data_IF_200790610160
#
_entry.id   IF_200790610160
#
_cell.length_a   1.000
_cell.length_b   1.000
_cell.length_c   1.000
_cell.angle_alpha   90.00
_cell.angle_beta   90.00
_cell.angle_gamma   90.00
#
_symmetry.space_group_name_H-M   'P 1'
#
loop_
_entity.id
_entity.type
_entity.pdbx_description
1 polymer ?
#
# COMPACT_ATOMS: atom_id res chain seq x y z
N UNK A 1 23.27 -7.57 10.78
CA UNK A 1 22.68 -8.20 9.61
C UNK A 1 23.45 -8.12 8.33
N UNK A 2 23.79 -9.18 7.42
CA UNK A 2 24.25 -8.67 6.00
C UNK A 2 23.29 -8.30 5.39
N UNK A 3 23.42 -7.18 4.75
CA UNK A 3 22.32 -6.52 3.70
C UNK A 3 22.08 -7.60 2.56
N UNK A 4 22.51 -8.29 2.27
CA UNK A 4 22.62 -9.57 1.32
C UNK A 4 21.49 -10.63 1.40
N UNK A 5 21.40 -10.85 3.17
CA UNK A 5 20.64 -11.23 3.43
C UNK A 5 19.35 -10.66 4.01
N UNK A 6 19.52 -9.62 4.23
CA UNK A 6 18.36 -9.37 4.70
C UNK A 6 17.10 -8.67 2.95
N UNK A 7 18.28 -8.48 1.78
CA UNK A 7 17.21 -8.40 0.28
C UNK A 7 16.60 -9.83 0.23
N UNK A 8 17.57 -11.29 0.61
CA UNK A 8 17.03 -12.60 0.22
C UNK A 8 15.53 -13.04 0.98
N UNK A 9 15.48 -11.68 2.03
CA UNK A 9 14.59 -12.43 2.84
C UNK A 9 13.39 -11.59 2.73
N UNK A 10 13.37 -10.61 1.75
CA UNK A 10 12.02 -10.12 0.49
C UNK A 10 11.59 -11.02 -0.76
N UNK A 11 12.76 -11.39 -1.02
CA UNK A 11 12.26 -12.30 -2.43
C UNK A 11 10.97 -13.36 -2.27
N UNK A 12 9.86 -12.65 -3.12
CA UNK A 12 8.57 -12.90 -3.03
C UNK A 12 7.81 -12.42 -1.80
N UNK A 13 8.60 -10.79 -1.39
CA UNK A 13 7.16 -10.89 -0.75
C UNK A 13 7.14 -9.00 -1.27
N UNK A 14 8.14 -8.54 -2.28
CA UNK A 14 8.39 -7.42 -3.30
C UNK A 14 8.22 -7.99 -4.46
N UNK A 15 7.61 -7.35 -5.12
CA UNK A 15 7.96 -7.54 -6.73
C UNK A 15 8.94 -7.91 -7.25
N UNK A 16 9.75 -8.97 -7.69
CA UNK A 16 10.36 -9.47 -8.17
C UNK A 16 11.79 -8.00 -9.01
N UNK A 17 11.11 -7.06 -9.87
CA UNK A 17 11.91 -5.88 -10.31
C UNK A 17 12.53 -4.91 -8.90
N UNK A 18 11.55 -4.81 -7.93
CA UNK A 18 11.98 -4.08 -6.75
C UNK A 18 13.30 -4.88 -6.19
N UNK A 19 12.97 -5.99 -6.19
CA UNK A 19 14.23 -6.54 -5.68
C UNK A 19 15.55 -6.87 -6.30
N UNK A 20 15.18 -6.61 -7.85
CA UNK A 20 16.59 -6.63 -8.64
C UNK A 20 17.32 -5.68 -8.80
N UNK A 21 16.10 -4.29 -8.07
CA UNK A 21 16.95 -2.90 -7.76
C UNK A 21 18.08 -3.13 -6.85
N UNK A 22 17.09 -3.14 -5.75
CA UNK A 22 17.70 -3.23 -4.24
C UNK A 22 19.40 -4.33 -4.49
N UNK A 23 19.08 -5.09 -5.20
CA UNK A 23 20.28 -5.99 -4.79
C UNK A 23 21.40 -5.28 -6.08
N UNK A 24 21.12 -4.59 -7.26
CA UNK A 24 22.25 -3.92 -7.53
C UNK A 24 22.60 -2.97 -7.28
N UNK A 25 21.77 -1.60 -6.44
CA UNK A 25 22.47 -1.08 -5.48
C UNK A 25 23.28 -1.07 -4.46
N UNK A 26 22.95 -3.35 -3.86
CA UNK A 26 23.79 -3.33 -3.06
C UNK A 26 25.21 -3.73 -3.90
N UNK A 27 25.23 -4.49 -4.95
CA UNK A 27 26.38 -4.59 -5.45
C UNK A 27 27.07 -3.16 -6.28
N UNK A 28 26.87 -2.23 -6.45
CA UNK A 28 27.38 -1.15 -6.65
C UNK A 28 27.78 0.00 -5.66
N UNK A 29 27.69 -1.02 -4.36
CA UNK A 29 28.39 0.04 -2.88
C UNK A 29 27.21 1.15 -2.69
N UNK A 30 26.21 1.58 -3.66
CA UNK A 30 25.18 2.39 -3.38
C UNK A 30 24.50 2.47 -2.47
N UNK A 31 25.03 3.08 -1.18
CA UNK A 31 23.90 2.79 0.06
C UNK A 31 23.26 3.75 0.61
N UNK A 32 22.63 4.74 -0.31
CA UNK A 32 21.64 5.71 0.03
C UNK A 32 20.94 5.37 -0.96
N UNK A 33 20.95 4.85 -2.40
CA UNK A 33 19.87 4.27 -2.88
C UNK A 33 19.36 3.01 -2.30
N UNK A 34 20.11 2.31 -1.96
CA UNK A 34 19.72 1.30 -1.08
C UNK A 34 19.04 1.32 0.07
N UNK A 35 19.12 2.24 0.95
CA UNK A 35 18.64 2.73 2.16
C UNK A 35 17.11 3.54 2.05
N UNK A 36 17.15 4.45 0.47
CA UNK A 36 16.31 5.36 0.08
C UNK A 36 14.78 4.55 -0.62
N UNK A 37 14.98 3.11 -1.14
CA UNK A 37 14.68 2.20 -1.34
C UNK A 37 13.87 1.01 0.00
N UNK A 38 14.60 0.86 0.67
CA UNK A 38 13.89 -0.14 1.82
C UNK A 38 13.31 1.06 2.47
N UNK A 39 13.31 2.06 2.85
CA UNK A 39 12.89 3.13 3.84
C UNK A 39 11.38 3.72 2.84
N UNK A 40 11.36 3.20 1.63
CA UNK A 40 10.17 3.45 0.88
C UNK A 40 9.34 1.83 1.06
N UNK A 41 9.61 1.22 1.63
CA UNK A 41 8.76 -0.52 2.09
C UNK A 41 8.39 0.04 3.58
N UNK A 42 9.14 0.91 3.99
CA UNK A 42 9.16 0.91 5.82
C UNK A 42 7.98 2.70 5.87
N UNK A 43 7.82 2.81 4.75
CA UNK A 43 6.77 4.41 4.99
C UNK A 43 7.90 5.69 5.75
N UNK A 44 9.47 5.07 5.92
CA UNK A 44 9.88 5.96 6.65
C UNK A 44 10.81 6.69 5.68
N UNK A 45 10.47 7.87 5.31
CA UNK A 45 10.76 9.05 4.47
C UNK A 45 11.16 9.99 5.62
N UNK A 46 12.18 10.38 5.72
CA UNK A 46 12.57 11.92 6.69
C UNK A 46 11.54 12.96 6.63
N UNK A 47 11.15 12.54 8.14
CA UNK A 47 9.78 13.52 8.31
C UNK A 47 9.90 14.90 8.62
N UNK A 48 9.82 15.77 7.70
CA UNK A 48 10.13 17.13 7.71
C UNK A 48 8.45 17.80 7.85
N UNK A 49 8.43 17.34 8.89
CA UNK A 49 7.18 18.15 9.40
C UNK A 49 6.34 18.32 10.72
N UNK A 50 6.19 19.29 11.38
CA UNK A 50 6.58 19.46 12.81
C UNK A 50 5.47 18.45 13.65
N UNK A 51 4.82 17.81 13.82
CA UNK A 51 4.61 16.41 14.53
C UNK A 51 5.41 15.38 13.83
N UNK A 52 5.70 14.48 14.71
CA UNK A 52 6.49 13.04 14.86
C UNK A 52 4.98 12.22 14.92
N UNK A 53 5.34 10.90 14.45
CA UNK A 53 4.41 9.78 14.34
C UNK A 53 5.35 8.61 14.73
N UNK A 54 4.70 7.87 15.23
CA UNK A 54 5.18 6.50 15.64
C UNK A 54 4.51 5.17 15.88
N UNK A 55 4.91 4.13 15.52
CA UNK A 55 4.02 3.19 15.70
C UNK A 55 3.36 2.91 17.53
N UNK A 56 2.84 2.06 17.73
CA UNK A 56 2.27 1.63 18.86
C UNK A 56 3.47 1.78 20.17
N UNK A 57 2.95 2.68 21.04
CA UNK A 57 3.76 2.91 22.36
C UNK A 57 2.69 2.11 23.52
N UNK A 58 3.88 1.24 24.52
CA UNK A 58 3.34 0.35 25.73
C UNK A 58 2.24 1.67 26.39
N UNK A 59 1.17 0.66 26.93
CA UNK A 59 0.48 1.46 27.80
C UNK A 59 -0.37 2.38 27.59
N UNK A 60 -1.23 2.17 26.43
CA UNK A 60 -2.70 2.43 25.83
C UNK A 60 -3.84 1.42 25.54
N UNK A 61 -3.18 0.41 26.48
CA UNK A 61 -4.10 -1.02 25.50
C UNK A 61 -6.07 -0.35 26.06
N UNK A 62 -5.91 -0.11 27.67
CA UNK A 62 -7.23 0.23 28.16
C UNK A 62 -7.77 1.24 27.54
N UNK A 63 -7.14 2.17 27.04
CA UNK A 63 -8.02 3.33 26.19
C UNK A 63 -8.56 3.04 25.06
N UNK A 64 -7.65 2.34 24.44
CA UNK A 64 -7.66 1.77 23.00
C UNK A 64 -9.38 0.25 22.64
N UNK A 65 -9.08 -0.29 24.01
CA UNK A 65 -10.39 -1.46 23.87
C UNK A 65 -11.66 -0.15 24.26
N UNK A 66 -11.48 0.68 25.30
CA UNK A 66 -12.93 1.31 25.35
C UNK A 66 -13.12 2.27 24.55
N UNK A 67 -12.43 2.59 23.55
CA UNK A 67 -12.81 3.38 22.06
C UNK A 67 -13.01 2.12 21.11
N UNK A 68 -12.31 1.16 21.05
CA UNK A 68 -12.80 -0.26 19.92
C UNK A 68 -14.43 -0.18 20.13
N UNK A 69 -14.57 -0.96 21.84
CA UNK A 69 -16.11 -1.23 22.31
C UNK A 69 -16.88 -0.02 22.44
N UNK A 70 -17.06 1.29 22.13
CA UNK A 70 -17.64 2.08 21.63
C UNK A 70 -17.89 2.30 20.24
N UNK A 71 -16.85 2.66 19.04
CA UNK A 71 -17.04 2.13 17.73
C UNK A 71 -17.47 1.28 17.13
N UNK A 72 -17.34 0.06 17.52
CA UNK A 72 -17.62 -1.35 17.31
C UNK A 72 -19.05 -0.85 16.92
N UNK A 73 -20.06 -0.70 18.37
CA UNK A 73 -21.25 -0.61 18.34
C UNK A 73 -22.09 0.99 17.47
N UNK A 74 -21.15 1.55 16.89
CA UNK A 74 -21.49 2.58 16.33
C UNK A 74 -21.93 2.16 14.59
N UNK A 75 -23.23 2.49 14.31
CA UNK A 75 -23.32 2.33 12.71
C UNK A 75 -22.69 2.98 11.98
N UNK A 76 -22.02 2.17 11.26
CA UNK A 76 -21.51 3.06 9.85
C UNK A 76 -20.03 3.75 10.05
N UNK A 77 -19.50 3.71 11.09
CA UNK A 77 -18.16 2.86 11.33
C UNK A 77 -17.52 1.56 11.20
N UNK A 78 -16.26 2.11 9.79
CA UNK A 78 -15.54 0.87 9.53
C UNK A 78 -14.24 0.83 9.57
N UNK A 79 -13.78 1.67 9.98
CA UNK A 79 -12.13 1.20 10.69
C UNK A 79 -11.58 2.12 11.51
N UNK A 80 -10.74 1.34 12.89
CA UNK A 80 -10.14 2.38 13.48
C UNK A 80 -8.79 1.90 13.99
N UNK A 81 -7.85 2.54 13.29
CA UNK A 81 -6.28 2.81 13.84
C UNK A 81 -5.59 3.67 15.26
N UNK A 82 -4.36 3.58 15.69
CA UNK A 82 -4.04 4.19 16.38
C UNK A 82 -2.47 4.45 15.88
N UNK A 83 -2.09 5.48 16.37
CA UNK A 83 -0.92 6.00 16.57
C UNK A 83 -0.24 6.60 17.70
N UNK A 84 1.42 7.09 17.92
CA UNK A 84 1.50 7.68 19.04
C UNK A 84 1.95 9.08 17.97
N UNK A 85 1.85 10.18 18.75
CA UNK A 85 2.35 11.66 18.44
C UNK A 85 3.35 11.82 18.82
N UNK A 86 4.35 12.89 18.84
CA UNK A 86 5.60 12.79 19.74
C UNK A 86 6.12 12.06 20.77
N UNK A 87 5.57 10.93 20.44
CA UNK A 87 6.00 8.99 20.78
C UNK A 87 5.22 8.99 22.28
N UNK A 88 4.61 10.16 22.97
CA UNK A 88 3.63 9.27 24.10
C UNK A 88 2.27 10.34 23.55
N UNK A 89 1.28 10.57 22.81
CA UNK A 89 0.18 11.03 22.73
C UNK A 89 -0.62 9.93 22.28
N UNK A 90 -1.58 9.54 22.40
CA UNK A 90 -2.23 8.97 21.45
C UNK A 90 -2.78 9.41 21.02
N UNK A 91 -3.44 8.57 19.36
CA UNK A 91 -4.36 9.68 18.36
C UNK A 91 -5.01 8.09 18.17
N UNK A 92 -6.46 8.40 17.67
CA UNK A 92 -7.05 7.45 17.21
C UNK A 92 -7.76 7.87 15.86
N UNK A 93 -7.28 7.18 15.03
CA UNK A 93 -8.20 7.61 13.46
C UNK A 93 -9.07 6.70 13.27
N UNK A 94 -10.13 7.52 12.49
CA UNK A 94 -11.45 6.50 12.28
C UNK A 94 -11.77 6.79 10.77
N UNK A 95 -12.53 5.86 9.97
CA UNK A 95 -12.78 6.45 8.94
C UNK A 95 -14.12 5.43 9.32
N UNK A 96 -15.31 6.15 9.17
CA UNK A 96 -16.84 6.07 9.19
C UNK A 96 -17.68 7.38 7.84
N UNK A 97 -18.47 5.94 7.57
CA UNK A 97 -19.60 6.91 6.39
C UNK A 97 -20.89 6.81 7.22
N UNK A 98 -20.98 7.50 8.14
CA UNK A 98 -22.32 8.14 9.43
C UNK A 98 -21.64 9.81 9.57
N UNK A 99 -22.51 10.01 10.87
CA UNK A 99 -22.19 11.30 11.19
C UNK A 99 -21.13 11.51 12.39
N UNK A 100 -20.29 12.00 11.67
CA UNK A 100 -18.86 12.51 11.89
C UNK A 100 -18.79 12.85 13.45
N UNK A 101 -19.59 13.82 14.01
CA UNK A 101 -19.76 14.36 14.92
C UNK A 101 -19.76 13.42 15.72
N UNK A 102 -21.25 12.76 15.60
CA UNK A 102 -21.80 11.64 16.39
C UNK A 102 -20.89 10.90 16.67
N UNK A 103 -19.71 10.26 16.05
CA UNK A 103 -18.94 9.26 15.82
C UNK A 103 -17.46 9.67 16.98
N UNK A 104 -17.03 10.67 16.92
CA UNK A 104 -16.25 11.62 17.56
C UNK A 104 -17.11 11.80 18.93
N UNK A 105 -18.13 12.63 19.54
CA UNK A 105 -18.75 12.23 20.27
C UNK A 105 -18.61 11.04 21.03
N UNK A 106 -19.07 9.79 20.84
CA UNK A 106 -18.92 8.46 21.55
C UNK A 106 -18.05 7.80 21.35
N UNK A 107 -16.14 8.01 20.78
CA UNK A 107 -15.01 8.07 20.90
C UNK A 107 -14.53 9.07 22.24
N UNK A 108 -14.81 10.15 22.25
CA UNK A 108 -14.09 11.08 23.03
C UNK A 108 -15.21 10.40 24.78
N UNK A 109 -16.35 10.43 24.59
CA UNK A 109 -16.88 9.54 25.91
C UNK A 109 -16.34 8.35 26.53
N UNK A 110 -15.92 7.46 25.31
CA UNK A 110 -15.33 6.36 25.60
C UNK A 110 -13.99 6.84 26.21
N UNK A 111 -13.27 7.42 26.01
CA UNK A 111 -11.80 8.00 26.53
C UNK A 111 -12.11 8.83 28.07
N UNK A 112 -12.82 9.36 27.84
CA UNK A 112 -13.08 10.12 29.31
C UNK A 112 -12.72 9.69 30.75
N UNK A 113 -11.75 10.28 31.18
CA UNK A 113 -11.45 9.57 32.89
C UNK A 113 -10.41 8.76 32.34
N UNK A 114 -9.62 8.20 31.19
CA UNK A 114 -8.86 7.16 30.65
C UNK A 114 -7.49 8.15 30.51
N UNK A 115 -7.87 9.23 29.53
CA UNK A 115 -7.17 10.34 29.29
C UNK A 115 -7.56 11.61 29.11
N UNK A 116 -6.36 12.17 29.65
CA UNK A 116 -6.04 13.84 29.99
C UNK A 116 -6.95 15.00 28.77
N UNK A 117 -6.30 14.18 27.41
CA UNK A 117 -6.85 14.84 26.00
C UNK A 117 -6.61 13.64 25.27
N UNK A 118 -8.25 13.53 25.09
CA UNK A 118 -8.90 12.83 23.93
C UNK A 118 -8.12 13.03 22.37
N UNK A 119 -7.28 12.42 21.44
CA UNK A 119 -7.35 12.67 20.49
C UNK A 119 -8.28 11.72 19.51
N UNK A 120 -9.43 12.25 18.92
CA UNK A 120 -9.96 11.64 18.31
C UNK A 120 -10.46 11.97 16.53
N UNK A 121 -9.23 11.33 15.60
CA UNK A 121 -9.56 12.31 14.25
C UNK A 121 -10.88 11.30 13.25
N UNK A 122 -12.03 11.92 12.79
CA UNK A 122 -12.53 10.63 12.48
C UNK A 122 -12.67 11.66 10.57
N UNK A 123 -12.86 10.62 9.99
CA UNK A 123 -12.97 11.39 8.47
C UNK A 123 -14.10 10.23 7.58
N UNK A 124 -14.77 10.28 6.38
CA UNK A 124 -14.92 9.54 5.36
C UNK A 124 -14.37 9.05 4.56
N UNK A 125 -14.55 7.94 3.74
CA UNK A 125 -13.73 6.90 3.34
C UNK A 125 -13.42 7.46 1.79
N UNK A 126 -14.26 8.87 1.18
CA UNK A 126 -13.97 9.23 -0.03
C UNK A 126 -13.01 10.44 0.08
N UNK A 127 -12.73 10.72 1.73
CA UNK A 127 -12.25 12.28 2.02
C UNK A 127 -11.21 12.40 1.70
N UNK A 128 -10.51 13.08 0.51
CA UNK A 128 -8.89 14.14 0.37
C UNK A 128 -8.27 14.22 1.84
N UNK A 129 -7.30 13.66 2.30
CA UNK A 129 -6.74 13.89 3.69
C UNK A 129 -5.94 14.85 3.45
N UNK A 130 -5.55 15.83 4.70
CA UNK A 130 -4.76 16.31 4.81
C UNK A 130 -3.16 15.84 4.95
N UNK A 131 -2.20 16.15 4.85
CA UNK A 131 -0.87 15.64 5.19
C UNK A 131 -0.34 15.15 6.51
N UNK A 132 -1.11 15.96 7.74
CA UNK A 132 -1.65 15.68 8.95
C UNK A 132 -1.94 14.08 9.12
N UNK A 133 -3.10 13.93 8.47
CA UNK A 133 -3.49 12.50 8.67
C UNK A 133 -3.37 11.46 7.59
N UNK A 134 -2.65 11.86 6.59
CA UNK A 134 -1.97 10.92 5.91
C UNK A 134 -0.59 10.40 6.42
N UNK A 135 0.07 10.95 6.96
CA UNK A 135 1.51 10.62 7.98
C UNK A 135 1.08 9.84 9.20
N UNK A 136 -0.03 10.38 9.47
CA UNK A 136 -0.43 9.48 11.26
C UNK A 136 -1.12 8.06 10.62
N UNK A 137 -1.68 7.97 9.60
CA UNK A 137 -2.32 6.89 8.82
C UNK A 137 -0.54 6.04 8.63
N UNK A 138 0.25 6.82 7.66
CA UNK A 138 1.38 5.84 7.98
C UNK A 138 2.17 5.20 9.05
N UNK A 139 1.64 5.89 9.63
CA UNK A 139 2.37 5.26 11.43
C UNK A 139 1.57 4.55 12.04
N UNK A 140 0.29 4.23 12.00
CA UNK A 140 -0.42 3.73 12.75
C UNK A 140 -1.14 1.77 12.36
N UNK A 141 -0.91 1.75 13.33
CA UNK A 141 -1.24 0.65 13.55
C UNK A 141 -2.69 -0.04 13.35
N UNK A 142 -3.68 -1.03 12.64
CA UNK A 142 -5.48 -1.26 12.26
C UNK A 142 -5.78 -1.65 13.66
N UNK A 143 -6.30 -1.50 14.19
CA UNK A 143 -6.50 -1.76 15.50
C UNK A 143 -8.07 -2.81 15.39
N UNK A 144 -8.79 -2.19 14.18
CA UNK A 144 -9.93 -3.12 14.10
C UNK A 144 -10.64 -2.66 12.69
N UNK A 145 -11.19 -3.30 12.18
CA UNK A 145 -12.08 -3.10 10.45
C UNK A 145 -13.58 -3.90 10.83
N UNK A 146 -14.57 -3.20 10.77
CA UNK A 146 -16.06 -3.83 10.53
C UNK A 146 -15.87 -4.97 9.46
N UNK A 147 -15.18 -5.15 8.92
CA UNK A 147 -14.65 -6.24 7.35
C UNK A 147 -13.87 -6.45 7.94
N UNK A 148 -14.05 -8.36 7.26
CA UNK A 148 -12.60 -8.54 7.18
C UNK A 148 -12.10 -8.15 5.26
N UNK A 149 -11.13 -7.67 5.16
CA UNK A 149 -10.82 -7.25 4.00
C UNK A 149 -10.57 -8.50 2.66
N UNK A 150 -10.84 -7.60 1.85
CA UNK A 150 -10.36 -8.86 0.70
C UNK A 150 -9.11 -9.15 0.83
N UNK A 151 -8.57 -10.17 0.12
CA UNK A 151 -7.59 -10.85 -0.07
C UNK A 151 -6.39 -10.02 -1.13
N UNK A 152 -5.98 -8.81 -0.72
CA UNK A 152 -4.66 -8.35 -1.95
C UNK A 152 -3.59 -9.42 -2.24
N UNK A 153 -4.00 -9.26 -3.60
CA UNK A 153 -3.11 -10.03 -4.69
C UNK A 153 -2.73 -9.28 -5.49
N UNK A 154 -0.99 -9.68 -5.39
CA UNK A 154 -0.23 -9.11 -6.57
C UNK A 154 0.02 -9.48 -7.50
N UNK A 155 -0.09 -9.14 -8.74
CA UNK A 155 -0.12 -9.58 -10.05
C UNK A 155 1.26 -9.57 -10.56
N UNK A 156 1.53 -10.62 -11.45
CA UNK A 156 2.79 -11.01 -11.90
C UNK A 156 3.11 -9.93 -12.85
N UNK A 157 4.54 -9.12 -13.36
CA UNK A 157 4.23 -8.28 -14.81
C UNK A 157 5.13 -8.82 -15.23
N UNK A 158 5.96 -9.98 -15.54
CA UNK A 158 7.02 -10.77 -15.97
C UNK A 158 6.64 -12.05 -15.99
N UNK A 159 6.70 -13.32 -16.51
CA UNK A 159 6.45 -14.56 -16.92
C UNK A 159 7.95 -15.32 -15.75
N UNK A 160 8.94 -14.94 -15.75
CA UNK A 160 10.06 -14.48 -14.68
C UNK A 160 11.00 -13.84 -14.93
N UNK A 161 12.24 -14.33 -13.77
CA UNK A 161 13.30 -13.45 -13.38
C UNK A 161 14.48 -14.32 -14.25
N UNK A 162 15.43 -13.90 -14.54
CA UNK A 162 16.96 -14.61 -13.99
C UNK A 162 17.81 -13.28 -13.61
N UNK A 163 19.11 -13.66 -13.29
CA UNK A 163 20.45 -13.09 -13.31
C UNK A 163 20.39 -11.87 -14.46
N UNK A 164 20.06 -11.93 -15.37
CA UNK A 164 20.24 -10.97 -16.78
C UNK A 164 18.87 -9.86 -16.50
N UNK A 165 17.82 -10.17 -15.64
CA UNK A 165 16.67 -9.16 -15.24
C UNK A 165 15.29 -10.20 -15.88
N UNK A 166 14.43 -9.16 -15.75
CA UNK A 166 13.15 -9.89 -16.18
C UNK A 166 12.96 -10.26 -17.81
N UNK A 167 11.78 -11.49 -17.88
CA UNK A 167 11.89 -11.97 -19.11
C UNK A 167 10.23 -12.20 -19.19
N UNK A 168 9.98 -12.53 -20.99
CA UNK A 168 8.57 -12.64 -21.21
C UNK A 168 9.00 -14.20 -21.88
N UNK A 169 7.67 -15.37 -21.91
CA UNK A 169 7.27 -16.30 -22.77
C UNK A 169 7.53 -16.08 -24.33
N UNK A 170 8.00 -16.49 -25.31
CA UNK A 170 8.03 -16.16 -26.67
C UNK A 170 6.66 -16.61 -26.75
N UNK A 171 5.64 -17.22 -26.32
CA UNK A 171 4.72 -18.02 -26.31
C UNK A 171 3.66 -16.95 -25.52
N UNK A 172 4.11 -15.77 -24.98
CA UNK A 172 2.94 -15.27 -24.01
C UNK A 172 1.99 -14.59 -24.84
N UNK A 173 0.87 -14.81 -24.33
CA UNK A 173 -0.82 -14.22 -25.17
C UNK A 173 -0.48 -12.65 -25.14
N UNK A 174 -1.51 -12.75 -26.21
CA UNK A 174 -1.40 -11.20 -27.05
C UNK A 174 -2.47 -10.57 -26.75
N UNK A 175 -3.06 -9.66 -26.25
CA UNK A 175 -4.37 -8.99 -26.36
C UNK A 175 -4.56 -8.51 -27.89
N UNK A 176 -4.90 -9.43 -28.93
CA UNK A 176 -5.13 -8.74 -30.50
C UNK A 176 -6.37 -7.59 -30.56
N UNK A 177 -7.56 -7.98 -30.02
CA UNK A 177 -8.89 -7.41 -29.61
C UNK A 177 -8.56 -5.87 -29.03
N UNK A 178 -8.71 -4.69 -29.76
CA UNK A 178 -8.09 -3.31 -29.75
C UNK A 178 -9.67 -3.32 -28.71
N UNK A 179 -10.41 -3.51 -28.40
CA UNK A 179 -11.93 -3.53 -27.62
C UNK A 179 -11.34 -4.09 -26.26
N UNK A 180 -11.01 -5.02 -26.51
CA UNK A 180 -10.55 -5.70 -25.15
C UNK A 180 -9.42 -4.62 -24.65
N UNK A 181 -8.32 -5.02 -25.38
CA UNK A 181 -6.93 -4.14 -24.83
C UNK A 181 -7.36 -2.37 -24.09
N UNK A 182 -7.86 -1.82 -24.81
CA UNK A 182 -8.48 -0.48 -24.01
C UNK A 182 -9.31 -0.74 -23.03
N UNK A 183 -9.79 -1.65 -22.82
CA UNK A 183 -10.50 -1.55 -21.32
C UNK A 183 -9.67 -2.16 -20.38
N UNK A 184 -8.24 -3.36 -20.77
CA UNK A 184 -7.59 -3.59 -19.41
C UNK A 184 -6.75 -2.12 -18.98
N UNK A 185 -6.09 -1.20 -20.59
CA UNK A 185 -5.61 -0.09 -19.80
C UNK A 185 -6.03 0.83 -19.25
N UNK A 186 -8.04 1.11 -19.77
CA UNK A 186 -7.98 1.87 -19.01
C UNK A 186 -8.13 1.48 -17.27
N UNK A 187 -8.83 0.20 -17.40
CA UNK A 187 -8.84 -0.22 -15.92
C UNK A 187 -7.24 -0.22 -15.07
N UNK A 188 -6.34 -0.42 -16.45
CA UNK A 188 -5.17 -0.72 -15.13
C UNK A 188 -4.54 0.73 -14.71
N UNK A 189 -5.12 2.21 -15.56
CA UNK A 189 -4.82 3.05 -15.30
C UNK A 189 -5.75 3.93 -14.48
N UNK A 190 -6.63 3.44 -14.40
CA UNK A 190 -7.09 3.82 -13.43
C UNK A 190 -6.97 3.76 -11.79
N UNK A 191 -6.46 2.81 -11.88
CA UNK A 191 -5.74 1.98 -10.21
C UNK A 191 -4.81 3.14 -9.83
N UNK A 192 -5.24 3.42 -7.95
CA UNK A 192 -4.52 4.39 -7.09
C UNK A 192 -3.26 4.22 -7.47
N UNK A 193 -2.19 5.14 -7.22
CA UNK A 193 -0.52 4.42 -7.42
C UNK A 193 -0.22 4.89 -5.72
N UNK A 194 -0.20 3.27 -5.43
CA UNK A 194 -0.13 2.89 -3.56
C UNK A 194 1.55 2.67 -3.57
N UNK A 195 2.65 2.58 -4.71
CA UNK A 195 4.12 2.87 -4.82
C UNK A 195 4.46 3.51 -5.79
N UNK A 196 5.02 4.60 -5.27
CA UNK A 196 5.72 5.79 -6.18
C UNK A 196 7.11 5.18 -6.17
N UNK A 197 7.46 4.76 -7.41
CA UNK A 197 9.21 5.12 -7.89
C UNK A 197 9.51 5.91 -8.89
N UNK A 198 10.69 6.31 -8.76
CA UNK A 198 11.20 7.82 -9.60
C UNK A 198 12.14 7.00 -10.58
N UNK A 199 12.08 6.22 -10.58
CA UNK A 199 13.42 5.23 -11.61
C UNK A 199 12.12 4.46 -12.82
N UNK A 200 12.80 4.48 -13.83
CA UNK A 200 12.66 4.02 -14.91
C UNK A 200 13.70 2.33 -15.09
N UNK A 201 13.09 1.72 -15.25
CA UNK A 201 13.77 0.38 -16.23
C UNK A 201 14.04 0.25 -17.42
N UNK A 202 14.78 -0.45 -17.53
CA UNK A 202 15.29 -0.62 -18.84
C UNK A 202 13.98 -1.54 -19.64
N UNK A 203 13.93 -1.56 -20.71
CA UNK A 203 12.63 -2.48 -21.35
C UNK A 203 13.40 -3.48 -21.88
N UNK A 204 12.68 -4.77 -22.01
CA UNK A 204 13.06 -5.57 -21.76
C UNK A 204 13.52 -6.50 -23.20
N UNK A 205 12.60 -6.15 -24.19
CA UNK A 205 13.47 -6.12 -25.86
C UNK A 205 13.83 -4.86 -26.25
N UNK A 206 13.91 -3.71 -26.12
CA UNK A 206 15.18 -2.70 -26.52
C UNK A 206 16.07 -2.63 -25.55
N UNK A 207 16.21 -2.81 -24.29
CA UNK A 207 17.18 -1.85 -23.60
C UNK A 207 16.82 -0.80 -23.27
N UNK A 208 16.48 -0.05 -23.41
CA UNK A 208 16.14 1.65 -23.94
C UNK A 208 15.66 1.56 -22.20
N UNK A 209 15.81 2.94 -21.16
CA UNK A 209 15.49 3.07 -19.90
C UNK A 209 14.47 3.55 -20.08
N UNK A 210 12.72 3.19 -20.02
CA UNK A 210 11.63 3.77 -20.60
C UNK A 210 10.29 3.02 -19.65
N UNK A 211 10.27 1.85 -18.86
CA UNK A 211 9.57 1.35 -18.39
C UNK A 211 9.06 2.10 -16.66
N UNK A 212 8.35 1.93 -16.52
CA UNK A 212 7.65 3.01 -15.17
C UNK A 212 7.83 1.92 -13.95
N UNK A 213 8.38 2.18 -13.03
CA UNK A 213 8.41 0.92 -11.87
C UNK A 213 7.26 1.20 -10.60
N UNK A 214 6.01 2.21 -10.97
CA UNK A 214 5.32 2.46 -9.55
C UNK A 214 4.05 1.20 -9.59
N UNK A 215 4.16 1.33 -8.78
CA UNK A 215 2.79 0.13 -8.42
C UNK A 215 1.51 0.91 -8.07
N UNK A 216 -0.02 0.55 -8.60
CA UNK A 216 -0.67 0.57 -9.27
C UNK A 216 -1.84 -0.20 -7.86
N UNK A 217 -3.02 0.18 -7.64
CA UNK A 217 -3.82 -0.65 -7.10
C UNK A 217 -5.52 -0.17 -6.77
N UNK A 218 -6.27 -1.31 -7.20
CA UNK A 218 -7.76 -1.39 -6.61
C UNK A 218 -8.99 -1.33 -5.45
N UNK A 219 -7.19 -1.94 -4.57
CA UNK A 219 -7.97 -2.18 -3.01
C UNK A 219 -8.05 -3.90 -3.34
N UNK A 220 -7.74 -4.46 -4.19
CA UNK A 220 -8.01 -5.97 -4.27
C UNK A 220 -6.74 -6.83 -5.47
N UNK A 221 -6.25 -6.15 -6.25
CA UNK A 221 -5.06 -6.25 -6.82
C UNK A 221 -4.32 -5.44 -6.76
N UNK A 222 -2.87 -5.26 -6.58
CA UNK A 222 -1.40 -4.85 -6.98
C UNK A 222 -0.53 -5.10 -8.31
N UNK A 223 -0.70 -4.13 -9.00
CA UNK A 223 0.66 -4.40 -10.27
C UNK A 223 1.46 -3.44 -10.53
N UNK A 224 2.25 -3.66 -11.22
CA UNK A 224 3.27 -2.65 -11.48
C UNK A 224 2.81 -1.78 -13.04
N UNK A 225 3.26 -0.72 -13.10
CA UNK A 225 2.67 -0.14 -14.47
C UNK A 225 3.85 -0.51 -15.46
N UNK A 226 5.07 -1.37 -15.48
CA UNK A 226 5.22 -2.13 -15.99
C UNK A 226 4.22 -3.05 -16.92
N UNK A 227 2.92 -3.62 -16.17
CA UNK A 227 2.11 -4.66 -17.00
C UNK A 227 1.08 -3.69 -17.71
N UNK A 228 1.04 -2.56 -17.69
CA UNK A 228 0.21 -1.15 -18.81
C UNK A 228 1.04 -1.16 -20.20
N UNK A 229 2.65 -0.49 -19.67
CA UNK A 229 3.77 -0.47 -20.67
C UNK A 229 3.58 -1.48 -21.30
N UNK A 230 4.25 -2.85 -21.28
CA UNK A 230 3.95 -3.96 -21.91
C UNK A 230 2.72 -4.22 -22.93
N UNK A 231 1.59 -3.72 -21.72
CA UNK A 231 0.23 -4.21 -23.08
C UNK A 231 0.17 -3.17 -24.13
N UNK A 232 0.11 -2.01 -23.61
CA UNK A 232 0.15 -1.14 -24.81
C UNK A 232 0.80 -0.69 -26.08
N UNK A 233 1.91 -1.14 -25.48
CA UNK A 233 3.47 -0.80 -26.43
C UNK A 233 3.52 -2.54 -27.06
N UNK A 234 3.46 -3.56 -26.84
CA UNK A 234 3.40 -5.01 -27.34
C UNK A 234 2.11 -5.86 -27.25
N UNK A 235 1.34 -5.62 -26.57
CA UNK A 235 0.36 -6.11 -26.28
C UNK A 235 0.01 -7.62 -25.89
N UNK A 236 0.81 -7.26 -24.82
CA UNK A 236 1.44 -8.70 -24.05
C UNK A 236 -0.03 -8.57 -22.83
N UNK A 237 -0.17 -9.58 -22.76
CA UNK A 237 -1.63 -9.46 -21.76
C UNK A 237 -1.23 -9.85 -20.20
N UNK A 238 -1.88 -8.79 -19.61
CA UNK A 238 -1.68 -9.08 -18.07
C UNK A 238 -1.77 -10.17 -17.68
N UNK A 239 -1.30 -10.76 -16.29
CA UNK A 239 -1.64 -11.82 -15.00
C UNK A 239 -3.05 -12.31 -15.32
N UNK A 240 -3.49 -13.56 -16.13
CA UNK A 240 -4.66 -13.69 -16.57
C UNK A 240 -5.70 -14.00 -15.42
N UNK A 241 -5.50 -13.43 -14.17
CA UNK A 241 -6.58 -13.38 -13.13
C UNK A 241 -6.93 -12.38 -12.78
N UNK A 242 -5.35 -10.98 -13.41
CA UNK A 242 -5.66 -9.60 -12.48
C UNK A 242 -6.43 -9.27 -14.50
N UNK A 243 -6.25 -10.10 -15.87
CA UNK A 243 -7.04 -9.60 -17.20
C UNK A 243 -8.71 -9.97 -16.53
N UNK A 244 -9.02 -11.09 -15.99
CA UNK A 244 -10.27 -11.70 -15.78
C UNK A 244 -10.99 -10.55 -14.78
N UNK A 245 -10.22 -10.28 -13.98
CA UNK A 245 -10.66 -8.91 -12.82
C UNK A 245 -11.15 -7.84 -13.55
N UNK A 246 -10.18 -7.23 -13.86
CA UNK A 246 -10.58 -6.06 -14.90
C UNK A 246 -11.42 -6.09 -16.08
N UNK A 247 -11.46 -6.94 -16.43
CA UNK A 247 -12.87 -7.15 -17.32
C UNK A 247 -14.50 -7.34 -17.04
N UNK A 248 -14.02 -8.01 -15.50
CA UNK A 248 -14.94 -8.27 -15.04
C UNK A 248 -15.69 -6.95 -13.76
N UNK A 249 -14.68 -5.79 -13.71
CA UNK A 249 -14.68 -4.84 -12.78
C UNK A 249 -14.73 -3.44 -13.93
N UNK A 250 -15.27 -2.57 -12.79
CA UNK A 250 -15.48 -1.01 -13.40
C UNK A 250 -13.81 -0.59 -13.23
N UNK A 251 -13.44 0.45 -13.94
CA UNK A 251 -12.18 0.89 -13.89
C UNK A 251 -12.08 1.67 -12.21
N UNK A 252 -11.44 1.35 -11.31
CA UNK A 252 -11.40 1.89 -9.49
C UNK A 252 -11.05 3.09 -9.65
N UNK A 253 -11.68 3.60 -8.71
CA UNK A 253 -11.19 4.96 -8.01
C UNK A 253 -9.96 4.92 -7.08
N UNK A 254 -10.07 6.18 -6.26
CA UNK A 254 -9.03 6.62 -5.23
C UNK A 254 -9.11 5.70 -4.27
N UNK A 255 -8.44 5.02 -3.45
CA UNK A 255 -8.57 3.72 -2.05
C UNK A 255 -8.83 4.83 -0.99
N UNK A 256 -9.46 4.15 -1.03
CA UNK A 256 -10.07 4.50 0.92
C UNK A 256 -9.16 4.30 1.63
N UNK A 257 -8.85 5.05 2.89
CA UNK A 257 -8.13 5.01 3.76
C UNK A 257 -7.66 3.61 4.35
N UNK A 258 -8.87 2.83 4.79
CA UNK A 258 -9.19 1.22 4.81
C UNK A 258 -7.76 0.07 3.82
N UNK A 259 -8.35 0.86 1.97
CA UNK A 259 -8.01 -0.16 0.98
C UNK A 259 -6.29 0.05 1.05
N UNK A 260 -5.79 1.71 1.16
CA UNK A 260 -5.06 1.85 1.03
C UNK A 260 -3.88 0.92 2.30
N UNK A 261 -4.60 1.27 3.70
CA UNK A 261 -3.51 0.30 4.34
C UNK A 261 -3.64 -0.93 4.41
N UNK A 262 -4.52 -1.70 3.75
CA UNK A 262 -4.65 -2.91 3.41
C UNK A 262 -4.02 -3.40 2.46
N UNK A 263 -3.57 -2.41 1.22
CA UNK A 263 -2.63 -3.25 -0.11
C UNK A 263 -1.36 -2.69 0.87
N UNK A 264 -1.03 -1.57 1.55
CA UNK A 264 0.23 -1.31 1.99
C UNK A 264 0.59 -2.82 3.29
N UNK A 265 -0.46 -2.98 3.57
CA UNK A 265 0.35 -4.38 4.72
C UNK A 265 0.66 -5.67 4.08
N UNK A 266 -0.34 -5.94 2.62
CA UNK A 266 0.26 -6.85 2.00
C UNK A 266 1.74 -6.95 1.49
N UNK A 267 1.84 -5.93 1.15
CA UNK A 267 3.08 -5.46 0.57
C UNK A 267 4.60 -5.21 1.63
N UNK A 268 4.09 -5.38 3.08
CA UNK A 268 5.38 -5.21 3.99
C UNK A 268 5.38 -6.60 4.40
N UNK A 269 6.31 -7.15 4.68
CA UNK A 269 6.83 -8.14 5.02
C UNK A 269 6.30 -8.78 6.24
N UNK A 270 5.20 -9.96 5.89
CA UNK A 270 4.68 -10.47 7.46
C UNK A 270 5.99 -10.80 8.41
N UNK A 271 6.48 -10.37 9.33
CA UNK A 271 7.95 -11.66 10.17
C UNK A 271 7.03 -13.02 10.22
N UNK A 272 7.29 -13.56 10.23
CA UNK A 272 7.21 -14.90 10.79
C UNK A 272 7.09 -15.30 12.15
N UNK A 273 6.12 -15.90 12.47
CA UNK A 273 6.32 -16.37 14.10
C UNK A 273 7.74 -16.85 14.33
N UNK A 274 8.69 -16.30 15.54
CA UNK A 274 9.88 -17.21 15.50
C UNK A 274 9.14 -18.01 16.34
#
# INVERSE_FOLDING_TARGET
MDKHQELLALAGRVPDGWLAIAREALAAGDTDRLAGLIATLDGTAPQAGPHHFAPDGDGHEEADRAVLAALQAEPGVQACWATTRGGTDRVHLVQADADLPAVTATAHRALSGLVDSPRVEVFTPDQVLPAYHERALLAATLLWSATPGPQVRVARAFDGATASGPWFDPGHELVVDPAERRRLLDFLAAGDVVLTADALLPDVFTGTTAVPASLRSDGTWVWSEATQYYLDRYRLAPDPELAEHALAHPPAGRLSPLARHRVRAALIPQEGPS
#
